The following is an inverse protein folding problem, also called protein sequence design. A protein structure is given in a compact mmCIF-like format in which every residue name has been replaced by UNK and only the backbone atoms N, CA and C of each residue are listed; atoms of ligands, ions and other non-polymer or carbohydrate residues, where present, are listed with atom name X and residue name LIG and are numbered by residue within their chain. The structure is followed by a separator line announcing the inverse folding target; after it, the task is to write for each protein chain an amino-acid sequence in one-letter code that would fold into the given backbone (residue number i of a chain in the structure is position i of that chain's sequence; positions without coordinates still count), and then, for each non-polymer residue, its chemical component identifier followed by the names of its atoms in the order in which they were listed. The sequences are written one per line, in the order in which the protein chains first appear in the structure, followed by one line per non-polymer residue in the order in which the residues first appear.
data_IF_033403914617
#
_entry.id   IF_033403914617
#
_cell.length_a   1.000
_cell.length_b   1.000
_cell.length_c   1.000
_cell.angle_alpha   90.00
_cell.angle_beta   90.00
_cell.angle_gamma   90.00
#
_symmetry.space_group_name_H-M   'P 1'
#
loop_
_entity.id
_entity.type
_entity.pdbx_description
1 polymer ?
#
# COMPACT_ATOMS: atom_id res chain seq x y z
N UNK A 1 23.01 4.22 -2.71
CA UNK A 1 22.64 2.91 -2.42
C UNK A 1 22.34 2.07 -1.12
N UNK A 2 23.02 2.61 0.18
CA UNK A 2 23.23 2.14 1.49
C UNK A 2 21.88 2.35 2.19
N UNK A 3 21.16 3.82 2.12
CA UNK A 3 20.59 4.37 2.85
C UNK A 3 19.02 3.68 2.64
N UNK A 4 18.65 3.15 0.99
CA UNK A 4 17.50 3.15 0.89
C UNK A 4 17.14 1.06 1.35
N UNK A 5 18.32 0.85 1.33
CA UNK A 5 18.72 -0.75 1.82
C UNK A 5 18.26 -0.96 3.56
N UNK A 6 18.61 -0.26 4.19
CA UNK A 6 18.14 0.11 5.75
C UNK A 6 17.00 0.27 5.95
N UNK A 7 16.09 0.91 5.17
CA UNK A 7 14.54 1.41 5.50
C UNK A 7 13.37 0.12 4.93
N UNK A 8 13.93 -0.10 3.83
CA UNK A 8 13.38 -2.11 3.22
C UNK A 8 13.93 -2.91 4.46
N UNK A 9 14.84 -3.24 4.95
CA UNK A 9 15.03 -4.11 6.09
C UNK A 9 14.37 -3.98 7.48
N UNK A 10 14.34 -2.17 8.25
CA UNK A 10 13.06 -2.18 9.12
C UNK A 10 11.92 -2.28 8.91
N UNK A 11 11.57 -2.10 7.54
CA UNK A 11 10.25 -2.95 7.64
C UNK A 11 10.12 -4.11 7.58
N UNK A 12 10.48 -4.73 7.08
CA UNK A 12 11.20 -6.59 6.60
C UNK A 12 11.21 -7.45 8.53
N UNK A 13 11.85 -6.17 9.11
CA UNK A 13 12.09 -6.44 10.33
C UNK A 13 10.64 -6.63 11.47
N UNK A 14 9.96 -5.04 11.07
CA UNK A 14 8.90 -5.20 11.80
C UNK A 14 7.92 -6.18 11.38
N UNK A 15 7.97 -6.58 10.05
CA UNK A 15 6.55 -7.64 9.27
C UNK A 15 7.23 -8.66 9.85
N UNK A 16 8.45 -9.44 10.55
CA UNK A 16 8.71 -10.23 11.05
C UNK A 16 8.50 -10.69 12.31
N UNK A 17 8.12 -9.25 13.35
CA UNK A 17 7.94 -9.34 14.54
C UNK A 17 6.82 -9.45 14.68
N UNK A 18 5.95 -8.86 13.49
CA UNK A 18 4.03 -9.02 13.79
C UNK A 18 3.94 -10.51 13.06
N UNK A 19 4.65 -11.07 12.42
CA UNK A 19 4.06 -12.51 12.29
C UNK A 19 4.81 -13.85 13.03
N UNK A 20 6.13 -13.30 13.90
CA UNK A 20 5.83 -13.92 15.00
C UNK A 20 5.01 -13.92 15.82
N UNK A 21 4.45 -12.46 16.33
CA UNK A 21 3.24 -12.31 17.30
C UNK A 21 1.89 -13.61 16.64
N UNK A 22 1.95 -13.29 15.47
CA UNK A 22 0.45 -13.81 14.78
C UNK A 22 1.12 -15.66 14.79
N UNK A 23 1.96 -15.86 14.74
CA UNK A 23 2.23 -17.69 14.52
C UNK A 23 1.83 -18.20 15.37
N UNK A 24 0.91 -17.68 16.97
CA UNK A 24 0.71 -18.35 17.70
C UNK A 24 -1.01 -19.11 17.31
N UNK A 25 -1.35 -18.06 16.43
CA UNK A 25 -2.77 -18.21 16.31
C UNK A 25 -2.94 -18.72 14.33
N UNK A 26 -1.42 -18.91 14.32
CA UNK A 26 -1.82 -19.65 12.49
C UNK A 26 -1.58 -21.42 12.59
N UNK A 27 -2.56 -22.33 12.55
CA UNK A 27 -2.19 -23.53 13.02
C UNK A 27 -1.55 -24.50 11.80
N UNK A 28 -2.08 -23.98 10.66
CA UNK A 28 -1.65 -24.66 9.76
C UNK A 28 -1.16 -23.95 8.83
N UNK A 29 -0.61 -24.77 8.00
CA UNK A 29 1.13 -24.39 7.25
C UNK A 29 0.34 -23.34 5.75
N UNK A 30 -0.71 -23.84 5.31
CA UNK A 30 -1.22 -22.88 4.11
C UNK A 30 -1.85 -21.54 4.81
N UNK A 31 -2.67 -21.59 5.91
CA UNK A 31 -2.90 -20.40 6.20
C UNK A 31 -1.66 -19.33 6.95
N UNK A 32 -0.29 -19.75 6.92
CA UNK A 32 0.75 -19.35 7.75
C UNK A 32 1.38 -18.62 5.87
N UNK A 33 1.61 -19.45 5.15
CA UNK A 33 1.65 -19.24 2.99
C UNK A 33 0.85 -18.01 2.74
N UNK A 34 -0.23 -18.14 3.49
CA UNK A 34 -1.62 -17.16 2.90
C UNK A 34 -1.17 -15.71 3.41
N UNK A 35 -1.09 -15.62 5.25
CA UNK A 35 -0.23 -14.58 5.50
C UNK A 35 1.05 -14.04 4.92
N UNK A 36 2.23 -14.75 5.03
CA UNK A 36 3.07 -13.88 4.29
C UNK A 36 3.23 -13.85 2.86
N UNK A 37 2.35 -14.22 2.10
CA UNK A 37 1.76 -14.09 0.68
C UNK A 37 1.36 -12.58 0.75
N UNK A 38 0.15 -12.46 1.56
CA UNK A 38 -0.70 -10.84 1.83
C UNK A 38 0.53 -9.71 2.21
N UNK A 39 0.81 -10.23 3.32
CA UNK A 39 1.73 -9.12 3.86
C UNK A 39 3.20 -8.86 2.85
N UNK A 40 3.42 -10.09 1.96
CA UNK A 40 4.42 -9.96 1.25
C UNK A 40 4.29 -8.16 0.12
N UNK A 41 2.84 -8.90 -0.42
CA UNK A 41 2.11 -8.04 -1.56
C UNK A 41 1.96 -6.32 -0.65
N UNK A 42 1.40 -6.67 0.43
CA UNK A 42 1.46 -5.36 1.13
C UNK A 42 2.61 -4.39 1.05
N UNK A 43 3.63 -4.89 1.28
CA UNK A 43 4.99 -4.50 1.76
C UNK A 43 5.76 -3.88 0.51
N UNK A 44 5.64 -4.82 -0.76
CA UNK A 44 5.66 -4.28 -1.52
C UNK A 44 5.06 -2.83 -2.91
N UNK A 45 3.73 -2.81 -2.07
CA UNK A 45 3.25 -2.12 -2.59
C UNK A 45 3.35 -0.76 -1.76
N UNK A 46 4.09 -0.64 -0.43
CA UNK A 46 4.28 0.63 0.52
C UNK A 46 5.26 0.85 0.34
N UNK A 47 6.70 -0.27 -0.20
CA UNK A 47 7.69 0.40 -0.60
C UNK A 47 7.90 1.01 -2.46
N UNK A 48 6.80 0.73 -2.97
CA UNK A 48 6.15 1.39 -4.33
C UNK A 48 5.94 2.80 -4.34
N UNK A 49 4.88 2.78 -3.50
CA UNK A 49 4.29 4.44 -2.97
C UNK A 49 5.85 5.25 -2.41
N UNK A 50 6.18 4.55 -1.38
CA UNK A 50 7.70 5.36 -0.68
C UNK A 50 8.42 5.94 -1.63
N UNK A 51 9.05 4.90 -2.38
CA UNK A 51 9.81 5.10 -3.62
C UNK A 51 9.02 6.10 -5.02
N UNK A 52 7.90 6.42 -5.41
CA UNK A 52 6.90 6.87 -5.84
C UNK A 52 7.17 8.48 -5.26
N UNK A 53 6.82 8.35 -3.92
CA UNK A 53 7.01 9.94 -3.20
C UNK A 53 8.40 10.42 -3.15
N UNK A 54 9.75 9.67 -2.60
CA UNK A 54 10.58 9.96 -2.83
C UNK A 54 11.40 10.53 -4.06
N UNK A 55 10.79 9.59 -5.44
CA UNK A 55 10.91 10.54 -7.03
C UNK A 55 10.51 11.56 -7.40
N UNK A 56 9.76 12.13 -6.57
CA UNK A 56 8.87 13.38 -6.67
C UNK A 56 9.55 14.13 -5.92
N UNK A 57 10.39 13.72 -4.85
CA UNK A 57 11.39 14.81 -3.66
C UNK A 57 9.89 15.12 -2.49
N UNK A 58 9.07 14.92 -2.32
CA UNK A 58 8.12 14.72 -1.39
C UNK A 58 7.77 14.16 -0.14
N UNK A 59 8.73 13.44 -0.14
CA UNK A 59 9.38 12.55 1.48
C UNK A 59 8.80 13.81 2.39
N UNK A 60 8.87 15.66 2.80
CA UNK A 60 8.76 16.36 3.55
C UNK A 60 7.47 16.49 3.69
N UNK A 61 6.23 15.66 2.91
CA UNK A 61 4.86 15.90 2.78
C UNK A 61 3.75 15.11 2.64
N UNK A 62 4.24 14.26 2.68
CA UNK A 62 3.80 12.94 2.10
C UNK A 62 3.89 11.27 2.58
N UNK A 63 3.65 10.77 3.82
CA UNK A 63 4.32 9.81 3.83
C UNK A 63 3.19 8.35 2.77
N UNK A 64 4.07 7.41 2.80
CA UNK A 64 3.24 6.28 2.02
C UNK A 64 1.75 5.90 3.02
N UNK A 65 1.39 5.70 4.17
CA UNK A 65 0.42 6.02 4.49
C UNK A 65 -1.01 7.19 4.32
N UNK A 66 -0.57 8.53 3.92
CA UNK A 66 -1.05 9.32 3.75
C UNK A 66 -1.67 9.07 2.37
N UNK A 67 -0.78 8.36 1.29
CA UNK A 67 -1.33 8.32 0.13
C UNK A 67 -2.66 7.00 0.14
N UNK A 68 -2.07 6.14 1.26
CA UNK A 68 -3.80 5.08 1.17
C UNK A 68 -4.65 5.53 1.74
N UNK A 69 -4.34 6.53 2.41
CA UNK A 69 -6.14 6.52 3.48
C UNK A 69 -6.60 7.96 2.04
N UNK A 70 -5.63 8.64 1.50
CA UNK A 70 -6.49 9.22 0.40
C UNK A 70 -6.98 8.50 -0.18
N UNK A 71 -6.10 6.92 -1.43
CA UNK A 71 -7.18 6.64 -2.09
C UNK A 71 -8.19 5.70 -1.49
N UNK A 72 -8.36 5.36 -0.03
CA UNK A 72 -9.23 4.95 0.34
C UNK A 72 -10.65 5.24 0.41
N UNK A 73 -10.57 6.37 -0.15
CA UNK A 73 -11.84 7.36 0.11
C UNK A 73 -12.66 6.87 -1.58
N UNK A 74 -11.73 6.15 -2.52
CA UNK A 74 -12.06 5.36 -3.40
C UNK A 74 -12.84 4.39 -3.49
N UNK A 75 -14.15 4.18 -3.67
CA UNK A 75 -14.48 2.51 -3.49
C UNK A 75 -15.32 2.03 -4.63
N UNK A 76 -15.62 0.75 -4.73
CA UNK A 76 -16.48 0.56 -6.05
C UNK A 76 -17.90 0.28 -5.63
N UNK A 77 -18.85 0.92 -5.89
CA UNK A 77 -20.13 0.70 -6.02
C UNK A 77 -20.96 -0.41 -6.82
N UNK A 78 -21.68 -1.24 -6.00
CA UNK A 78 -22.41 -2.22 -7.47
C UNK A 78 -24.01 -1.41 -6.97
N UNK A 79 -24.18 -0.89 -8.76
CA UNK A 79 -25.43 -0.25 -9.37
C UNK A 79 -26.30 -1.76 -10.12
N UNK A 80 -26.68 -2.65 -9.14
CA UNK A 80 -27.28 -3.78 -10.02
C UNK A 80 -26.19 -4.77 -10.48
N UNK A 81 -26.33 -5.12 -11.52
CA UNK A 81 -25.29 -5.71 -12.19
C UNK A 81 -23.89 -5.13 -12.70
N UNK A 82 -23.64 -3.76 -12.08
CA UNK A 82 -22.52 -2.88 -13.01
C UNK A 82 -22.16 -2.47 -11.47
N UNK A 83 -20.27 -2.64 -11.43
CA UNK A 83 -19.53 -2.12 -10.91
C UNK A 83 -18.86 -0.81 -11.92
N UNK A 84 -19.74 0.41 -10.78
CA UNK A 84 -19.17 1.47 -10.78
C UNK A 84 -18.52 2.09 -9.75
N UNK A 85 -17.07 2.53 -10.38
CA UNK A 85 -16.23 3.35 -9.10
C UNK A 85 -16.87 4.59 -8.71
N UNK A 86 -17.13 4.42 -7.16
CA UNK A 86 -17.35 6.32 -6.83
C UNK A 86 -16.85 7.23 -7.35
N UNK A 87 -17.63 8.35 -7.13
CA UNK A 87 -16.56 10.14 -7.47
C UNK A 87 -15.21 10.21 -6.47
N UNK A 88 -14.71 10.24 -7.65
CA UNK A 88 -13.00 9.94 -7.27
C UNK A 88 -12.72 11.77 -6.92
N UNK A 89 -12.45 11.98 -5.51
CA UNK A 89 -12.09 13.33 -4.70
C UNK A 89 -10.86 14.14 -5.86
N UNK A 90 -11.51 14.96 -5.63
CA UNK A 90 -9.63 16.60 -6.69
C UNK A 90 -8.33 16.06 -6.19
N UNK A 91 -8.61 16.20 -4.92
CA UNK A 91 -7.51 15.57 -3.99
C UNK A 91 -6.78 14.64 -4.80
N UNK A 92 -7.62 13.12 -4.73
CA UNK A 92 -7.28 11.87 -4.78
C UNK A 92 -6.38 12.01 -6.29
N UNK A 93 -7.34 12.27 -7.30
CA UNK A 93 -6.86 12.22 -9.01
C UNK A 93 -5.60 13.23 -9.01
N UNK A 94 -6.00 14.41 -8.91
CA UNK A 94 -4.11 15.32 -8.15
C UNK A 94 -3.19 14.19 -7.85
N UNK A 95 -3.20 13.92 -7.14
CA UNK A 95 -2.11 13.12 -6.13
C UNK A 95 -1.93 11.82 -7.25
N UNK A 96 -2.69 10.88 -7.38
CA UNK A 96 -2.57 9.87 -8.39
C UNK A 96 -1.90 10.22 -9.55
N UNK A 97 -1.56 11.60 -10.33
CA UNK A 97 -1.20 12.09 -11.61
C UNK A 97 0.10 12.50 -10.89
N UNK A 98 0.30 13.56 -9.73
CA UNK A 98 1.46 14.05 -9.03
C UNK A 98 2.86 12.12 -8.76
N UNK A 99 2.07 11.22 -8.08
CA UNK A 99 2.74 10.38 -8.02
C UNK A 99 2.98 9.13 -9.58
N UNK A 100 1.79 9.42 -10.45
CA UNK A 100 1.88 8.55 -11.52
C UNK A 100 1.66 7.02 -11.77
N UNK A 101 0.74 6.81 -10.84
CA UNK A 101 0.19 5.66 -10.69
C UNK A 101 -1.22 5.38 -12.18
N UNK A 102 -1.98 6.59 -12.41
CA UNK A 102 -2.78 6.38 -12.85
C UNK A 102 -3.83 4.91 -12.68
N UNK A 103 -4.05 5.17 -11.86
CA UNK A 103 -4.89 3.73 -10.89
C UNK A 103 -6.83 4.51 -11.16
N UNK A 104 -6.67 5.71 -11.23
CA UNK A 104 -8.25 5.80 -11.57
C UNK A 104 -8.62 6.21 -13.05
N UNK A 105 -9.92 5.95 -13.64
CA UNK A 105 -10.29 6.23 -14.86
C UNK A 105 -10.32 7.74 -15.06
N UNK A 106 -10.25 8.40 -15.78
CA UNK A 106 -10.35 9.76 -16.25
C UNK A 106 -11.49 10.17 -16.78
#
# INVERSE_FOLDING_TARGET
MYKQRGGVEKLFDMYKNILYADKMYLLDDESIFGHIFASFISLYAYCKIEFAIKKKNLLHKLSPLDVLEEFAKVYMIKDGEREIISEVPKKVAELDRVLGFNVFPK
#
